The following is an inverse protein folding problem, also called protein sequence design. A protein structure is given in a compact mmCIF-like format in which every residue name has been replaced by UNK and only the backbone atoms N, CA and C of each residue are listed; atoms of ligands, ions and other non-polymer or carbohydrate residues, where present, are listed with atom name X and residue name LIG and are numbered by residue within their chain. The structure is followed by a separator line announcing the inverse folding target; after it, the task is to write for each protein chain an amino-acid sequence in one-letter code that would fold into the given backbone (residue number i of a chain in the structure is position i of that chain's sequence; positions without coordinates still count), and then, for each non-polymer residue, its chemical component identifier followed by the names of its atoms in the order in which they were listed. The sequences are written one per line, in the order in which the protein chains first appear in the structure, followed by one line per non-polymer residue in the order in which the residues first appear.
data_IF_542811482834
#
_entry.id   IF_542811482834
#
_cell.length_a   1.000
_cell.length_b   1.000
_cell.length_c   1.000
_cell.angle_alpha   90.00
_cell.angle_beta   90.00
_cell.angle_gamma   90.00
#
_symmetry.space_group_name_H-M   'P 1'
#
loop_
_entity.id
_entity.type
_entity.pdbx_description
1 polymer ?
#
# COMPACT_ATOMS: atom_id res chain seq x y z
N UNK A 1 -0.90 -26.17 15.14
CA UNK A 1 -0.46 -24.76 15.35
C UNK A 1 1.20 -24.68 14.97
N UNK A 2 1.55 -23.54 13.71
CA UNK A 2 2.68 -22.86 14.30
C UNK A 2 3.06 -22.26 15.46
N UNK A 3 4.14 -22.60 16.22
CA UNK A 3 4.37 -21.80 17.67
C UNK A 3 5.35 -20.35 16.94
N UNK A 4 5.39 -19.09 17.18
CA UNK A 4 5.79 -17.96 16.98
C UNK A 4 6.43 -17.61 18.00
N UNK A 5 8.06 -16.94 18.12
CA UNK A 5 8.61 -16.15 19.07
C UNK A 5 7.60 -15.23 20.18
N UNK A 6 7.81 -15.30 21.06
CA UNK A 6 7.02 -14.31 21.88
C UNK A 6 7.91 -12.37 21.42
N UNK A 7 7.03 -11.74 20.59
CA UNK A 7 7.43 -10.29 20.92
C UNK A 7 6.99 -9.13 21.38
N UNK A 8 7.55 -8.08 21.55
CA UNK A 8 6.36 -7.20 21.67
C UNK A 8 4.86 -6.90 21.21
N UNK A 9 4.45 -6.68 21.42
CA UNK A 9 1.97 -6.99 21.04
C UNK A 9 2.41 -6.44 19.92
N UNK A 10 2.71 -4.65 19.54
CA UNK A 10 2.95 -4.10 18.50
C UNK A 10 3.83 -4.57 17.24
N UNK A 11 4.51 -6.10 17.48
CA UNK A 11 5.34 -6.50 16.41
C UNK A 11 4.92 -7.85 16.35
N UNK A 12 3.67 -8.37 16.93
CA UNK A 12 3.71 -9.70 16.68
C UNK A 12 2.93 -9.96 15.76
N UNK A 13 2.63 -9.23 15.06
CA UNK A 13 1.70 -9.50 13.93
C UNK A 13 2.85 -9.55 12.46
N UNK A 14 4.19 -8.75 12.61
CA UNK A 14 4.96 -8.97 12.09
C UNK A 14 5.30 -10.75 11.96
N UNK A 15 5.63 -11.62 12.85
CA UNK A 15 6.04 -12.84 13.02
C UNK A 15 5.13 -13.91 12.45
N UNK A 16 3.77 -13.93 13.19
CA UNK A 16 3.07 -14.32 12.86
C UNK A 16 2.18 -14.43 11.38
N UNK A 17 2.48 -13.43 10.53
CA UNK A 17 2.71 -13.00 9.20
C UNK A 17 3.57 -13.57 8.39
N UNK A 18 4.79 -13.32 8.68
CA UNK A 18 6.04 -13.80 8.46
C UNK A 18 5.51 -16.01 8.15
N UNK A 19 4.76 -16.49 9.73
CA UNK A 19 5.31 -17.74 9.80
C UNK A 19 3.79 -18.15 8.30
N UNK A 20 2.75 -17.52 8.70
CA UNK A 20 1.47 -18.30 7.69
C UNK A 20 2.37 -18.11 6.16
N UNK A 21 2.91 -16.93 5.88
CA UNK A 21 3.59 -16.98 4.52
C UNK A 21 4.39 -18.05 4.00
N UNK A 22 5.59 -18.25 5.14
CA UNK A 22 6.05 -19.28 4.87
C UNK A 22 5.30 -20.90 5.10
N UNK A 23 4.42 -21.03 5.87
CA UNK A 23 3.32 -21.96 5.64
C UNK A 23 2.93 -21.98 3.90
N UNK A 24 1.97 -21.11 3.92
CA UNK A 24 1.40 -21.34 2.41
C UNK A 24 2.53 -21.09 1.30
N UNK A 25 3.51 -20.77 1.54
CA UNK A 25 4.87 -21.18 0.77
C UNK A 25 5.38 -22.58 -0.01
N UNK A 26 5.40 -23.46 1.46
CA UNK A 26 6.07 -24.73 1.03
C UNK A 26 4.60 -25.51 0.83
N UNK A 27 3.07 -25.27 1.47
CA UNK A 27 2.16 -25.89 0.97
C UNK A 27 2.18 -25.60 -0.33
N UNK A 28 2.31 -24.85 -1.25
CA UNK A 28 2.27 -24.59 -2.34
C UNK A 28 3.30 -25.23 -2.95
N UNK A 29 4.19 -25.60 -2.82
CA UNK A 29 5.74 -26.03 -3.12
C UNK A 29 5.62 -27.51 -2.67
N UNK A 30 4.47 -27.76 -2.21
CA UNK A 30 4.23 -29.87 -2.13
C UNK A 30 2.90 -29.91 -2.98
N UNK A 31 1.68 -28.71 -3.37
CA UNK A 31 1.02 -28.87 -4.45
C UNK A 31 1.65 -29.09 -6.10
N UNK A 32 2.98 -27.61 -5.84
CA UNK A 32 3.53 -28.34 -7.63
C UNK A 32 4.21 -29.27 -7.66
N UNK A 33 5.14 -29.57 -6.79
CA UNK A 33 5.47 -31.06 -6.62
C UNK A 33 4.56 -32.52 -7.57
N UNK A 34 3.29 -32.39 -7.43
CA UNK A 34 2.63 -33.01 -7.66
C UNK A 34 2.26 -32.88 -9.36
N UNK A 35 2.56 -32.04 -9.61
CA UNK A 35 2.85 -31.91 -11.41
C UNK A 35 4.11 -32.36 -11.99
N UNK A 36 4.88 -33.02 -10.96
CA UNK A 36 5.71 -33.72 -12.03
C UNK A 36 6.00 -34.71 -12.99
N UNK A 37 4.91 -35.79 -12.62
CA UNK A 37 4.76 -37.04 -13.49
C UNK A 37 3.65 -36.34 -14.76
N UNK A 38 3.32 -35.22 -14.82
CA UNK A 38 2.57 -34.41 -15.81
C UNK A 38 3.77 -33.46 -17.14
N UNK A 39 4.42 -33.33 -16.28
CA UNK A 39 5.83 -32.22 -16.67
C UNK A 39 6.49 -33.58 -17.40
N UNK A 40 6.83 -34.79 -16.76
CA UNK A 40 7.94 -35.84 -17.62
C UNK A 40 7.02 -36.31 -18.69
N UNK A 41 5.78 -36.54 -18.27
CA UNK A 41 4.45 -37.02 -19.66
C UNK A 41 4.94 -36.00 -20.61
N UNK A 42 5.00 -34.85 -20.41
CA UNK A 42 4.95 -33.61 -21.59
C UNK A 42 6.04 -33.84 -22.02
N UNK A 43 7.09 -33.58 -21.48
CA UNK A 43 8.19 -33.59 -22.04
C UNK A 43 9.13 -34.83 -22.61
N UNK A 44 8.42 -36.17 -22.56
CA UNK A 44 8.51 -37.50 -23.33
C UNK A 44 7.65 -37.28 -24.37
N UNK A 45 6.78 -36.02 -24.83
CA UNK A 45 5.56 -36.06 -25.87
C UNK A 45 6.70 -35.19 -26.89
N UNK A 46 7.45 -33.69 -25.77
CA UNK A 46 8.16 -32.70 -26.68
C UNK A 46 9.18 -33.44 -27.69
N UNK A 47 10.10 -34.70 -26.85
CA UNK A 47 11.17 -35.57 -27.57
C UNK A 47 10.72 -36.17 -28.60
N UNK A 48 9.57 -36.73 -28.99
CA UNK A 48 9.28 -37.51 -29.42
C UNK A 48 8.93 -37.09 -30.57
N UNK A 49 8.24 -35.49 -30.76
CA UNK A 49 8.14 -34.48 -31.76
C UNK A 49 9.69 -34.01 -32.23
N UNK A 50 10.32 -33.62 -31.50
CA UNK A 50 11.88 -33.41 -31.79
C UNK A 50 12.13 -34.89 -32.63
N UNK A 51 12.14 -35.51 -32.39
CA UNK A 51 12.67 -36.71 -33.10
C UNK A 51 12.38 -37.00 -34.24
N UNK A 52 11.13 -36.68 -34.51
CA UNK A 52 9.86 -36.70 -35.65
C UNK A 52 9.86 -38.31 -36.09
N UNK A 53 9.37 -38.73 -34.88
CA UNK A 53 9.19 -40.18 -34.79
C UNK A 53 7.68 -40.11 -35.41
N UNK A 54 7.62 -40.85 -36.59
CA UNK A 54 6.65 -41.30 -37.52
C UNK A 54 5.24 -42.02 -36.40
N UNK A 55 4.19 -41.39 -37.79
CA UNK A 55 2.82 -41.07 -36.63
C UNK A 55 2.24 -42.88 -36.07
N UNK A 56 2.85 -44.20 -37.26
CA UNK A 56 2.51 -45.02 -37.33
C UNK A 56 3.30 -45.61 -36.11
N UNK A 57 4.53 -45.01 -35.60
CA UNK A 57 5.63 -45.81 -34.38
C UNK A 57 5.49 -45.02 -33.28
N UNK A 58 4.37 -43.70 -33.13
CA UNK A 58 4.50 -42.53 -32.11
C UNK A 58 4.11 -43.08 -30.62
N UNK A 59 3.26 -44.09 -30.57
CA UNK A 59 2.74 -44.10 -29.57
C UNK A 59 3.44 -45.70 -29.04
N UNK A 60 4.04 -46.37 -29.87
CA UNK A 60 4.95 -47.77 -29.17
C UNK A 60 5.78 -46.84 -28.64
N UNK A 61 6.56 -45.58 -29.45
CA UNK A 61 7.86 -45.08 -28.93
C UNK A 61 7.62 -44.54 -27.59
N UNK A 62 5.95 -44.01 -27.45
CA UNK A 62 6.40 -43.23 -26.21
C UNK A 62 5.85 -43.60 -24.91
N UNK A 63 5.01 -45.02 -25.45
CA UNK A 63 4.18 -45.73 -24.48
C UNK A 63 5.56 -46.20 -22.82
N UNK A 64 6.15 -46.89 -23.77
CA UNK A 64 7.53 -47.33 -22.02
C UNK A 64 7.88 -45.97 -21.71
N UNK A 65 8.11 -44.53 -22.05
CA UNK A 65 8.70 -43.26 -21.75
C UNK A 65 7.48 -43.12 -20.33
N UNK A 66 6.22 -43.07 -20.97
CA UNK A 66 4.56 -42.49 -20.40
C UNK A 66 4.69 -43.27 -19.31
N UNK A 67 4.16 -44.54 -19.67
CA UNK A 67 4.06 -45.80 -18.73
C UNK A 67 4.53 -45.00 -16.93
N UNK A 68 5.74 -44.74 -16.43
CA UNK A 68 6.14 -44.23 -14.80
C UNK A 68 5.37 -43.26 -14.83
N UNK A 69 5.44 -42.18 -15.72
CA UNK A 69 4.31 -41.04 -15.08
C UNK A 69 2.53 -41.57 -15.06
N UNK A 70 2.73 -41.86 -16.00
CA UNK A 70 0.64 -42.46 -16.01
C UNK A 70 0.75 -42.93 -14.28
N UNK A 71 1.18 -44.26 -13.98
CA UNK A 71 1.47 -44.90 -13.08
C UNK A 71 1.08 -44.02 -11.76
N UNK A 72 2.50 -43.13 -11.67
CA UNK A 72 2.54 -42.19 -10.60
C UNK A 72 1.20 -41.34 -10.39
N UNK A 73 0.82 -40.40 -11.49
CA UNK A 73 -0.48 -39.58 -11.69
C UNK A 73 -1.82 -40.44 -11.24
N UNK A 74 -1.97 -41.81 -11.53
CA UNK A 74 -2.98 -42.96 -11.16
C UNK A 74 -3.15 -43.00 -9.72
N UNK A 75 -1.67 -43.67 -9.04
CA UNK A 75 -1.07 -43.42 -8.05
C UNK A 75 -1.81 -42.25 -6.54
N UNK A 76 -1.63 -41.17 -7.32
CA UNK A 76 -1.87 -40.05 -6.48
C UNK A 76 -3.55 -39.64 -6.78
N UNK A 77 -4.22 -40.04 -8.11
CA UNK A 77 -5.47 -39.93 -8.05
C UNK A 77 -6.26 -41.23 -7.22
N UNK A 78 -5.49 -41.70 -6.65
CA UNK A 78 -6.26 -43.17 -5.68
C UNK A 78 -6.38 -42.76 -4.20
N UNK A 79 -4.90 -42.01 -4.01
CA UNK A 79 -4.35 -41.37 -2.64
C UNK A 79 -5.40 -40.46 -2.50
N UNK A 80 -5.92 -39.85 -3.58
CA UNK A 80 -6.43 -38.53 -3.48
C UNK A 80 -5.87 -36.85 -3.03
N UNK A 81 -4.44 -37.44 -3.74
CA UNK A 81 -3.55 -36.22 -3.43
C UNK A 81 -3.53 -35.24 -3.82
N UNK A 82 -4.83 -35.16 -5.52
CA UNK A 82 -4.94 -34.49 -6.22
C UNK A 82 -6.36 -33.19 -5.97
N UNK A 83 -6.82 -33.66 -4.47
CA UNK A 83 -7.96 -32.84 -4.12
C UNK A 83 -8.09 -31.74 -3.96
N UNK A 84 -8.61 -31.03 -4.72
CA UNK A 84 -8.91 -29.47 -4.31
C UNK A 84 -7.53 -28.66 -4.83
N UNK A 85 -6.92 -29.52 -5.73
CA UNK A 85 -5.43 -28.88 -6.21
C UNK A 85 -5.44 -28.77 -8.05
N UNK A 86 -6.29 -30.02 -8.04
CA UNK A 86 -6.75 -30.11 -9.68
C UNK A 86 -7.95 -30.79 -10.27
N UNK A 87 -8.11 -29.53 -11.17
CA UNK A 87 -9.71 -30.04 -11.65
C UNK A 87 -10.22 -31.27 -11.92
N UNK A 88 -11.54 -31.45 -11.29
CA UNK A 88 -12.24 -32.78 -11.94
C UNK A 88 -12.31 -33.26 -13.57
N UNK A 89 -12.38 -32.10 -14.07
CA UNK A 89 -12.48 -32.13 -15.89
C UNK A 89 -11.26 -32.38 -15.86
N UNK A 90 -9.95 -31.34 -15.76
CA UNK A 90 -8.97 -31.77 -15.89
C UNK A 90 -8.22 -33.35 -15.51
N UNK A 91 -8.09 -34.00 -14.43
CA UNK A 91 -7.78 -35.04 -13.62
C UNK A 91 -8.78 -36.37 -14.79
N UNK A 92 -10.11 -36.43 -15.21
CA UNK A 92 -10.68 -37.13 -15.75
C UNK A 92 -10.24 -36.69 -17.31
N UNK A 93 -9.64 -35.84 -18.04
CA UNK A 93 -9.21 -36.11 -19.33
C UNK A 93 -7.49 -36.85 -19.50
N UNK A 94 -7.19 -35.89 -18.32
CA UNK A 94 -5.54 -36.33 -18.21
C UNK A 94 -5.38 -37.88 -18.33
N UNK A 95 -6.64 -38.56 -16.94
CA UNK A 95 -6.98 -40.15 -17.02
C UNK A 95 -7.19 -41.09 -18.22
N UNK A 96 -8.13 -40.32 -19.02
CA UNK A 96 -8.15 -40.81 -20.09
C UNK A 96 -7.59 -40.65 -21.27
N UNK A 97 -6.76 -39.74 -21.72
CA UNK A 97 -5.55 -39.76 -22.73
C UNK A 97 -4.56 -40.68 -22.23
N UNK A 98 -3.86 -40.11 -20.81
CA UNK A 98 -3.11 -41.64 -20.50
C UNK A 98 -3.23 -42.85 -20.60
N UNK A 99 -4.96 -43.27 -20.87
CA UNK A 99 -4.91 -44.91 -21.45
C UNK A 99 -5.10 -44.94 -22.61
N UNK A 100 -5.65 -43.93 -23.33
CA UNK A 100 -5.31 -44.26 -25.01
C UNK A 100 -3.76 -43.96 -25.35
N UNK A 101 -2.67 -42.95 -24.78
CA UNK A 101 -1.73 -42.80 -24.88
C UNK A 101 -0.54 -44.14 -24.35
N UNK A 102 -0.86 -44.64 -23.35
CA UNK A 102 -0.18 -45.85 -23.27
C UNK A 102 -0.78 -47.67 -23.85
N UNK A 103 -1.71 -47.51 -24.42
CA UNK A 103 -2.38 -48.68 -25.08
C UNK A 103 -3.38 -49.18 -24.34
N UNK A 104 -3.59 -48.88 -22.84
CA UNK A 104 -4.59 -49.67 -22.53
C UNK A 104 -6.01 -49.32 -22.26
N UNK A 105 -6.70 -48.52 -23.79
CA UNK A 105 -7.58 -48.40 -23.81
C UNK A 105 -7.25 -48.21 -25.46
N UNK A 106 -8.10 -48.78 -26.57
CA UNK A 106 -7.85 -48.81 -27.85
C UNK A 106 -8.41 -47.65 -28.69
N UNK A 107 -8.01 -47.37 -29.24
CA UNK A 107 -8.08 -46.01 -30.36
C UNK A 107 -9.68 -45.68 -30.65
N UNK A 108 -10.22 -46.96 -31.04
CA UNK A 108 -11.79 -47.45 -31.67
C UNK A 108 -12.88 -46.43 -31.02
N UNK A 109 -12.19 -46.80 -29.65
CA UNK A 109 -13.39 -46.03 -28.47
C UNK A 109 -12.95 -44.19 -28.25
N UNK A 110 -12.55 -43.75 -29.05
CA UNK A 110 -11.80 -42.47 -28.62
C UNK A 110 -12.42 -41.65 -29.15
N UNK A 111 -13.35 -41.67 -30.14
CA UNK A 111 -14.44 -40.83 -30.62
C UNK A 111 -15.42 -40.96 -29.68
N UNK A 112 -15.98 -42.21 -29.32
CA UNK A 112 -16.53 -42.01 -28.39
C UNK A 112 -16.82 -40.55 -26.93
N UNK A 113 -15.36 -40.59 -26.65
CA UNK A 113 -14.89 -40.16 -25.29
C UNK A 113 -14.94 -38.92 -26.05
N UNK A 114 -13.72 -38.25 -26.76
CA UNK A 114 -13.32 -37.11 -27.24
C UNK A 114 -14.16 -36.52 -28.46
N UNK A 115 -14.91 -37.15 -28.90
CA UNK A 115 -15.82 -36.42 -30.49
C UNK A 115 -15.06 -36.40 -31.35
N UNK A 116 -14.09 -37.14 -32.03
CA UNK A 116 -13.16 -37.42 -32.71
C UNK A 116 -12.07 -38.31 -32.94
N UNK A 117 -11.74 -38.45 -34.35
CA UNK A 117 -11.27 -39.98 -34.73
C UNK A 117 -10.04 -39.93 -34.01
N UNK A 118 -9.67 -41.17 -33.51
CA UNK A 118 -8.28 -41.68 -32.54
C UNK A 118 -7.16 -42.22 -33.12
N UNK A 119 -6.55 -40.77 -33.87
CA UNK A 119 -5.09 -41.33 -34.42
C UNK A 119 -4.21 -41.27 -33.18
N UNK A 120 -2.99 -41.72 -33.71
CA UNK A 120 -1.68 -41.17 -33.11
C UNK A 120 -1.54 -39.95 -32.35
N UNK A 121 -1.77 -39.25 -33.64
CA UNK A 121 -1.56 -37.41 -33.56
C UNK A 121 -2.27 -36.88 -32.60
N UNK A 122 -3.36 -37.04 -32.87
CA UNK A 122 -4.76 -36.76 -32.08
C UNK A 122 -4.68 -36.88 -30.74
N UNK A 123 -4.29 -38.16 -30.10
CA UNK A 123 -4.48 -38.41 -28.81
C UNK A 123 -2.68 -37.59 -28.42
N UNK A 124 -2.06 -37.39 -29.15
CA UNK A 124 -0.75 -36.95 -28.38
C UNK A 124 -0.78 -35.44 -28.23
N UNK A 125 -1.45 -34.59 -29.19
CA UNK A 125 -1.99 -33.40 -29.20
C UNK A 125 -2.87 -33.39 -28.04
N UNK A 126 -4.18 -33.62 -28.21
CA UNK A 126 -4.82 -33.63 -26.82
C UNK A 126 -4.45 -33.72 -25.48
N UNK A 127 -3.75 -34.89 -25.25
CA UNK A 127 -2.39 -35.05 -24.01
C UNK A 127 -1.52 -33.96 -23.63
N UNK A 128 -0.88 -33.52 -24.50
CA UNK A 128 -0.07 -32.39 -24.42
C UNK A 128 -0.78 -31.22 -24.20
N UNK A 129 -2.35 -30.89 -24.67
CA UNK A 129 -3.09 -30.12 -23.88
C UNK A 129 -3.45 -30.06 -22.56
N UNK A 130 -3.86 -30.99 -22.31
CA UNK A 130 -4.51 -31.74 -21.10
C UNK A 130 -3.43 -31.79 -20.08
N UNK A 131 -1.74 -32.14 -20.24
CA UNK A 131 -0.99 -31.78 -19.27
C UNK A 131 -0.43 -30.47 -18.82
N UNK A 132 -0.33 -30.15 -19.81
CA UNK A 132 -0.13 -28.38 -19.86
C UNK A 132 -1.19 -27.58 -19.03
N UNK A 133 -2.10 -27.91 -18.87
CA UNK A 133 -3.57 -27.16 -18.30
C UNK A 133 -3.23 -27.74 -16.55
N UNK A 134 -3.24 -29.01 -16.37
CA UNK A 134 -3.23 -30.05 -15.04
C UNK A 134 -1.56 -29.05 -14.51
N UNK A 135 -0.76 -29.29 -15.32
CA UNK A 135 0.59 -28.15 -14.74
C UNK A 135 0.36 -27.38 -14.67
N UNK A 136 -0.54 -25.98 -15.03
CA UNK A 136 -0.79 -24.81 -14.89
C UNK A 136 -1.74 -24.71 -13.54
N UNK A 137 -2.62 -25.72 -13.49
CA UNK A 137 -3.40 -25.96 -12.28
C UNK A 137 -2.79 -25.95 -10.95
N UNK A 138 -1.47 -27.09 -11.05
CA UNK A 138 -0.80 -27.62 -9.99
C UNK A 138 0.00 -26.18 -9.46
N UNK A 139 0.54 -25.79 -10.54
CA UNK A 139 1.65 -24.66 -10.34
C UNK A 139 1.25 -23.28 -9.88
N UNK A 140 -0.11 -23.17 -9.90
CA UNK A 140 -1.09 -21.68 -10.03
C UNK A 140 -1.10 -21.20 -8.00
N UNK A 141 -0.81 -21.95 -7.32
CA UNK A 141 -0.89 -21.66 -6.19
C UNK A 141 0.48 -20.99 -5.50
N UNK A 142 1.76 -21.44 -6.45
CA UNK A 142 2.72 -20.92 -5.86
C UNK A 142 2.76 -19.20 -6.56
N UNK A 143 2.16 -19.05 -7.52
CA UNK A 143 2.02 -17.21 -7.96
C UNK A 143 1.25 -16.87 -7.23
N UNK A 144 -0.53 -16.96 -6.81
CA UNK A 144 -1.17 -16.78 -6.15
C UNK A 144 -0.41 -16.83 -4.82
N UNK A 145 0.33 -17.12 -3.79
CA UNK A 145 1.07 -17.00 -2.90
C UNK A 145 2.05 -15.91 -2.63
N UNK A 146 3.19 -15.79 -3.83
CA UNK A 146 3.70 -14.84 -4.71
C UNK A 146 3.14 -13.49 -4.95
N UNK A 147 1.91 -13.38 -5.15
CA UNK A 147 1.24 -11.87 -5.35
C UNK A 147 0.74 -11.96 -3.96
N UNK A 148 0.00 -13.04 -3.32
CA UNK A 148 -0.68 -12.21 -1.81
C UNK A 148 0.92 -11.45 -0.73
N UNK A 149 2.04 -12.06 -0.66
CA UNK A 149 3.10 -11.62 -0.65
C UNK A 149 3.47 -9.97 -0.49
N UNK A 150 3.83 -10.08 -1.74
CA UNK A 150 3.64 -8.78 -2.68
C UNK A 150 2.39 -7.25 -2.29
N UNK A 151 1.45 -8.20 -1.87
CA UNK A 151 0.29 -7.18 -1.81
C UNK A 151 0.26 -6.90 -0.37
N UNK A 152 0.46 -8.31 0.78
CA UNK A 152 0.57 -7.42 2.12
C UNK A 152 1.80 -6.73 2.40
N UNK A 153 2.72 -6.69 1.65
CA UNK A 153 3.90 -5.99 2.25
C UNK A 153 4.02 -4.51 1.21
N UNK A 154 2.89 -3.85 0.21
CA UNK A 154 2.22 -3.29 -0.57
C UNK A 154 1.25 -2.52 0.50
N UNK A 155 0.43 -3.55 0.93
CA UNK A 155 -0.60 -2.57 1.76
C UNK A 155 -0.46 -2.23 3.05
N UNK A 156 1.06 -2.61 3.46
CA UNK A 156 1.41 -1.78 5.04
C UNK A 156 1.72 -0.45 4.49
N UNK A 157 1.76 -0.10 3.29
CA UNK A 157 1.78 1.34 2.54
C UNK A 157 0.40 2.15 3.03
N UNK A 158 -0.78 2.06 3.80
CA UNK A 158 -1.35 2.60 4.10
C UNK A 158 -1.55 3.20 5.29
N UNK A 159 -0.66 4.47 5.14
CA UNK A 159 -0.47 5.34 6.44
C UNK A 159 -1.60 6.09 7.16
N UNK A 160 -2.65 5.47 6.54
CA UNK A 160 -4.01 6.67 7.13
C UNK A 160 -4.45 6.18 8.32
N UNK A 161 -4.40 5.44 8.99
CA UNK A 161 -4.50 4.97 10.11
C UNK A 161 -3.39 5.30 11.47
N UNK A 162 -2.61 5.25 10.94
CA UNK A 162 -1.08 5.80 11.70
C UNK A 162 -1.21 7.68 11.76
N UNK A 163 -1.45 8.26 10.61
CA UNK A 163 -2.01 9.44 10.47
C UNK A 163 -3.34 9.76 11.81
N UNK A 164 -4.49 9.09 11.35
CA UNK A 164 -5.38 9.10 12.22
C UNK A 164 -5.09 9.24 14.23
N UNK A 165 -4.17 8.27 14.19
CA UNK A 165 -3.65 8.04 15.67
C UNK A 165 -2.61 9.09 16.01
N UNK A 166 -2.03 9.94 15.00
CA UNK A 166 -1.53 11.64 15.66
C UNK A 166 -1.92 12.47 16.60
N UNK A 167 -1.29 12.86 17.53
CA UNK A 167 -1.83 13.52 18.69
C UNK A 167 -2.41 15.07 18.02
N UNK A 168 -1.66 15.61 17.02
CA UNK A 168 -2.22 16.81 16.81
C UNK A 168 -3.29 16.43 15.64
N UNK A 169 -3.29 15.74 14.66
CA UNK A 169 -4.79 15.30 14.11
C UNK A 169 -6.02 14.89 15.15
N UNK A 170 -5.40 14.22 16.30
CA UNK A 170 -6.55 13.93 17.21
C UNK A 170 -7.30 15.21 17.36
N UNK A 171 -6.45 16.31 17.90
CA UNK A 171 -6.76 17.47 18.45
C UNK A 171 -7.42 18.32 17.33
N UNK A 172 -7.53 18.04 16.16
CA UNK A 172 -7.68 18.51 14.99
C UNK A 172 -9.51 18.23 15.30
N UNK A 173 -9.77 16.91 15.34
CA UNK A 173 -10.87 16.56 15.33
C UNK A 173 -11.72 16.20 16.83
N UNK A 174 -11.00 16.81 17.54
CA UNK A 174 -11.80 17.25 19.17
C UNK A 174 -12.10 18.34 19.11
N UNK A 175 -10.96 19.45 18.22
CA UNK A 175 -11.67 20.54 18.08
C UNK A 175 -13.31 20.95 16.87
N UNK A 176 -13.62 19.63 16.80
CA UNK A 176 -15.12 19.55 15.98
C UNK A 176 -14.56 19.69 14.56
N UNK A 177 -13.40 19.44 13.98
CA UNK A 177 -13.34 19.42 12.39
C UNK A 177 -13.68 17.82 11.83
N UNK A 178 -14.65 17.86 10.95
CA UNK A 178 -15.19 16.60 10.34
C UNK A 178 -14.34 16.30 9.15
N UNK A 179 -13.98 14.49 9.88
CA UNK A 179 -13.07 13.60 9.30
C UNK A 179 -12.98 13.64 7.48
N UNK A 180 -14.25 13.62 6.98
CA UNK A 180 -14.10 13.84 5.62
C UNK A 180 -13.94 15.18 5.16
N UNK A 181 -13.83 16.22 5.69
CA UNK A 181 -13.41 17.48 5.45
C UNK A 181 -11.63 17.58 5.64
N UNK A 182 -11.16 16.73 5.94
CA UNK A 182 -9.53 16.87 6.15
C UNK A 182 -9.00 15.45 5.20
N UNK A 183 -8.06 16.64 4.27
CA UNK A 183 -7.06 16.13 2.92
C UNK A 183 -6.76 15.34 3.49
N UNK A 184 -6.04 14.43 2.88
CA UNK A 184 -4.78 13.44 3.06
C UNK A 184 -3.52 14.43 3.31
N UNK A 185 -3.23 15.66 2.37
CA UNK A 185 -2.04 16.33 2.45
C UNK A 185 -2.11 17.01 3.64
N UNK A 186 -3.41 17.39 4.18
CA UNK A 186 -3.75 18.32 5.77
C UNK A 186 -3.24 17.10 6.89
N UNK A 187 -3.81 15.85 6.70
CA UNK A 187 -3.15 14.90 7.36
C UNK A 187 -1.74 14.22 7.32
N UNK A 188 -1.46 14.52 6.72
CA UNK A 188 0.40 14.40 6.68
C UNK A 188 1.23 15.18 7.36
N UNK A 189 0.62 16.66 6.91
CA UNK A 189 1.18 17.72 7.25
C UNK A 189 1.25 18.06 9.11
N UNK A 190 -0.13 17.61 9.18
CA UNK A 190 -0.32 17.72 10.78
C UNK A 190 0.38 16.77 11.51
N UNK A 191 0.44 15.36 10.96
CA UNK A 191 1.36 14.30 11.35
C UNK A 191 2.65 14.50 11.40
N UNK A 192 3.11 15.35 10.44
CA UNK A 192 4.53 15.50 10.19
C UNK A 192 4.90 17.18 11.53
N UNK A 193 4.57 17.43 11.74
CA UNK A 193 4.01 18.49 12.77
C UNK A 193 4.61 18.24 14.11
N UNK A 194 3.06 17.14 14.57
CA UNK A 194 3.49 16.88 15.79
C UNK A 194 4.45 16.48 16.65
N UNK A 195 5.69 16.16 15.82
CA UNK A 195 6.91 16.02 16.61
C UNK A 195 7.05 17.42 17.37
N UNK A 196 6.72 18.48 16.98
CA UNK A 196 7.63 19.68 16.98
C UNK A 196 6.17 20.40 18.41
N UNK A 197 5.24 19.69 18.14
CA UNK A 197 3.89 20.34 19.61
C UNK A 197 4.36 19.96 20.86
N UNK A 198 4.57 20.54 21.34
CA UNK A 198 4.53 20.56 23.38
C UNK A 198 3.09 20.40 23.75
N UNK A 199 2.32 21.00 23.34
CA UNK A 199 0.83 20.44 23.59
C UNK A 199 0.08 21.42 22.57
N UNK A 200 -1.14 21.00 22.88
CA UNK A 200 -2.53 22.30 21.89
C UNK A 200 -3.10 22.67 23.68
N UNK A 201 -3.19 24.10 23.36
CA UNK A 201 -3.54 25.31 24.34
C UNK A 201 -4.96 25.41 24.84
N UNK A 202 -5.68 25.15 23.26
CA UNK A 202 -7.10 25.15 22.95
C UNK A 202 -7.15 25.55 21.40
N UNK A 203 -8.45 25.84 20.84
CA UNK A 203 -9.38 25.97 19.77
C UNK A 203 -10.05 27.27 19.29
N UNK A 204 -10.06 27.52 18.26
CA UNK A 204 -11.30 28.37 17.72
C UNK A 204 -11.71 27.31 16.17
N UNK A 205 -12.55 27.26 15.52
CA UNK A 205 -13.36 26.64 14.78
C UNK A 205 -13.90 27.48 14.26
N UNK A 206 -14.22 28.25 12.78
CA UNK A 206 -14.36 28.86 11.83
C UNK A 206 -15.20 28.21 10.84
N UNK A 207 -17.06 28.33 10.62
CA UNK A 207 -16.96 28.29 9.09
C UNK A 207 -16.78 29.32 8.59
N UNK A 208 -17.13 28.88 6.81
CA UNK A 208 -16.80 30.13 5.57
C UNK A 208 -17.40 29.51 4.93
N UNK A 209 -18.35 30.35 4.61
CA UNK A 209 -19.65 30.77 3.62
C UNK A 209 -19.24 31.57 2.31
N UNK A 210 -19.58 31.28 1.28
CA UNK A 210 -19.22 32.00 -0.35
C UNK A 210 -17.70 31.90 -0.92
N UNK A 211 -18.10 33.05 -1.78
CA UNK A 211 -16.80 32.88 -2.34
C UNK A 211 -15.41 33.49 -2.34
N UNK A 212 -14.89 32.39 -1.39
CA UNK A 212 -13.26 32.47 -1.29
C UNK A 212 -12.57 33.04 -2.28
N UNK A 213 -12.38 32.81 -3.42
CA UNK A 213 -11.61 33.32 -4.26
C UNK A 213 -12.38 34.80 -5.21
N UNK A 214 -13.67 34.88 -4.97
CA UNK A 214 -14.11 36.13 -5.36
C UNK A 214 -14.03 37.26 -3.94
N UNK A 215 -13.95 36.93 -2.93
CA UNK A 215 -13.57 37.92 -2.40
C UNK A 215 -15.16 38.46 -1.76
N UNK A 216 -16.06 37.11 -1.02
CA UNK A 216 -17.36 37.33 -0.93
C UNK A 216 -17.24 36.55 -0.04
N UNK A 217 -16.40 35.83 0.57
CA UNK A 217 -16.56 34.95 1.34
C UNK A 217 -16.97 35.57 2.91
N UNK A 218 -17.45 35.23 3.71
CA UNK A 218 -18.17 35.70 5.54
C UNK A 218 -17.24 34.28 6.09
N UNK A 219 -16.50 34.50 7.28
CA UNK A 219 -16.69 33.68 8.16
C UNK A 219 -17.02 34.20 9.60
N UNK A 220 -17.74 33.18 9.98
CA UNK A 220 -18.51 32.69 11.33
C UNK A 220 -17.42 32.04 12.57
N UNK A 221 -17.35 31.99 13.82
CA UNK A 221 -17.19 31.49 14.70
C UNK A 221 -18.09 29.85 14.96
N UNK A 222 -17.73 29.02 14.97
CA UNK A 222 -18.59 27.60 15.58
C UNK A 222 -18.27 27.24 16.68
N UNK A 223 -17.53 26.93 17.05
CA UNK A 223 -16.69 26.68 18.25
C UNK A 223 -15.38 27.20 19.23
N UNK A 224 -15.28 27.04 20.40
CA UNK A 224 -14.26 27.45 20.83
C UNK A 224 -13.75 26.55 22.13
N UNK A 225 -12.24 26.29 22.39
CA UNK A 225 -11.76 25.77 23.84
C UNK A 225 -10.71 25.84 23.99
N UNK A 226 -10.33 25.85 25.12
CA UNK A 226 -8.74 25.98 25.83
C UNK A 226 -9.02 27.73 26.33
N UNK A 227 -7.26 27.87 25.91
CA UNK A 227 -7.54 28.83 25.91
C UNK A 227 -8.27 30.21 24.84
N UNK A 228 -8.98 29.70 24.15
CA UNK A 228 -9.84 30.28 22.76
C UNK A 228 -11.01 30.67 23.12
N UNK A 229 -11.74 30.13 24.28
CA UNK A 229 -12.57 30.96 25.16
C UNK A 229 -13.07 31.92 25.39
N UNK A 230 -11.39 32.98 26.02
CA UNK A 230 -11.66 33.58 26.59
C UNK A 230 -10.89 34.98 25.55
N UNK A 231 -10.74 34.81 24.40
CA UNK A 231 -10.32 35.38 23.16
C UNK A 231 -11.60 35.83 22.50
N UNK A 232 -11.00 37.63 22.77
CA UNK A 232 -12.46 38.02 21.85
C UNK A 232 -11.86 38.06 19.87
N UNK A 233 -12.87 37.73 19.22
CA UNK A 233 -12.63 37.29 17.86
C UNK A 233 -12.98 38.82 17.39
N UNK A 234 -12.50 38.94 16.26
CA UNK A 234 -12.63 40.27 15.55
C UNK A 234 -13.54 40.18 14.37
N UNK A 235 -13.98 38.57 14.13
CA UNK A 235 -15.01 37.95 12.86
C UNK A 235 -15.92 38.18 13.65
N UNK A 236 -16.39 38.41 15.24
CA UNK A 236 -17.57 38.77 15.60
C UNK A 236 -18.40 40.22 15.43
N UNK A 237 -17.06 41.39 15.13
CA UNK A 237 -17.55 42.15 14.44
C UNK A 237 -17.68 42.78 13.19
N UNK A 238 -16.85 41.70 12.54
CA UNK A 238 -16.83 41.59 10.90
C UNK A 238 -16.50 40.26 10.32
N UNK A 239 -17.58 40.08 9.50
CA UNK A 239 -17.46 38.78 8.95
C UNK A 239 -16.63 38.21 8.10
N UNK A 240 -15.84 39.74 7.20
CA UNK A 240 -15.64 39.31 5.73
C UNK A 240 -13.83 38.63 6.55
N UNK A 241 -13.98 37.44 5.67
CA UNK A 241 -12.64 36.44 5.70
C UNK A 241 -11.47 37.36 5.02
N UNK A 242 -10.62 37.85 5.50
CA UNK A 242 -9.63 38.64 5.12
C UNK A 242 -8.43 37.96 5.83
N UNK A 243 -6.98 38.39 5.70
CA UNK A 243 -5.63 38.38 6.33
C UNK A 243 -5.31 36.89 6.04
N UNK A 244 -4.62 36.57 6.85
CA UNK A 244 -4.61 34.98 7.01
C UNK A 244 -5.63 34.38 7.18
N UNK A 245 -6.71 34.26 7.76
CA UNK A 245 -7.28 33.00 7.62
C UNK A 245 -7.91 33.22 6.14
N UNK A 246 -8.10 34.24 5.22
CA UNK A 246 -8.13 34.32 3.82
C UNK A 246 -7.40 33.45 3.28
N UNK A 247 -6.05 34.12 3.28
CA UNK A 247 -5.00 33.30 2.84
C UNK A 247 -5.18 31.49 2.90
N UNK A 248 -5.57 30.92 4.18
CA UNK A 248 -5.57 29.84 4.35
C UNK A 248 -6.81 29.19 3.55
N UNK A 249 -7.63 29.81 3.58
CA UNK A 249 -9.05 29.14 2.60
C UNK A 249 -8.27 29.35 1.77
N UNK A 250 -7.82 29.98 0.69
CA UNK A 250 -7.29 29.95 -0.95
C UNK A 250 -6.47 28.89 -1.30
N UNK A 251 -5.16 28.67 -0.23
CA UNK A 251 -3.99 28.38 -0.12
C UNK A 251 -4.65 26.97 -0.14
N UNK A 252 -5.45 26.76 0.64
CA UNK A 252 -6.11 24.79 1.21
C UNK A 252 -4.28 24.45 2.36
N UNK A 253 -3.54 25.11 2.87
CA UNK A 253 -2.94 24.79 3.28
C UNK A 253 -2.36 24.36 4.71
N UNK A 254 -2.10 23.42 5.47
CA UNK A 254 -1.86 23.67 6.71
C UNK A 254 -0.72 24.62 7.03
N UNK A 255 -0.61 25.88 8.20
CA UNK A 255 0.35 26.72 8.59
C UNK A 255 0.69 27.22 9.72
N UNK A 256 1.85 26.94 10.10
CA UNK A 256 1.95 27.48 11.43
C UNK A 256 2.38 28.82 11.67
N UNK A 257 2.01 29.35 12.62
CA UNK A 257 2.21 30.57 12.48
C UNK A 257 2.75 31.71 14.01
N UNK A 258 3.27 32.86 14.28
CA UNK A 258 3.61 33.47 15.19
C UNK A 258 2.26 34.81 15.16
N UNK A 259 1.72 34.89 15.98
CA UNK A 259 0.58 35.96 15.91
C UNK A 259 1.34 37.30 16.22
N UNK A 260 1.07 38.52 15.17
CA UNK A 260 2.09 39.62 14.69
C UNK A 260 1.71 40.56 16.35
N UNK A 261 0.60 40.29 16.42
CA UNK A 261 -0.16 41.49 17.71
C UNK A 261 0.06 41.41 19.13
N UNK A 262 -0.01 39.83 19.20
CA UNK A 262 -0.12 39.09 20.73
C UNK A 262 0.78 37.87 21.16
N UNK A 263 1.87 37.73 19.75
CA UNK A 263 3.05 36.55 20.19
C UNK A 263 2.72 34.89 20.25
N UNK A 264 0.77 35.19 19.95
CA UNK A 264 0.76 33.44 20.08
C UNK A 264 0.72 32.52 18.83
N UNK A 265 1.29 31.26 19.29
CA UNK A 265 1.55 29.96 18.72
C UNK A 265 0.49 29.30 17.91
N UNK A 266 0.07 29.38 16.48
CA UNK A 266 -1.10 28.92 16.18
C UNK A 266 -0.92 27.92 15.14
N UNK A 267 -1.74 26.76 15.17
CA UNK A 267 -1.82 25.86 13.70
C UNK A 267 -3.01 26.49 13.20
N UNK A 268 -3.31 26.60 11.45
CA UNK A 268 -4.32 27.19 10.82
C UNK A 268 -4.21 25.86 9.56
N UNK A 269 -5.67 25.20 10.14
CA UNK A 269 -6.32 24.29 9.10
C UNK A 269 -7.56 24.06 8.49
N UNK A 270 -7.38 24.19 7.21
CA UNK A 270 -8.35 24.20 6.30
C UNK A 270 -9.26 22.54 6.68
N UNK A 271 -10.16 23.29 6.17
CA UNK A 271 -11.53 22.27 6.26
C UNK A 271 -12.14 22.69 5.10
N UNK A 272 -11.74 21.53 4.21
CA UNK A 272 -11.93 21.21 2.89
C UNK A 272 -13.15 20.23 2.18
N UNK A 273 -14.20 20.19 1.50
CA UNK A 273 -15.20 19.47 0.63
C UNK A 273 -15.08 19.96 -1.14
N UNK A 274 -14.45 19.01 -1.61
CA UNK A 274 -14.33 19.07 -2.67
C UNK A 274 -13.08 20.05 -2.84
N UNK A 275 -13.57 21.22 -3.91
CA UNK A 275 -12.57 22.28 -4.23
C UNK A 275 -12.98 23.62 -3.25
N UNK A 276 -13.62 23.28 -1.99
CA UNK A 276 -14.28 24.92 -1.38
C UNK A 276 -13.67 24.50 0.07
N UNK A 277 -13.32 25.63 0.56
CA UNK A 277 -12.67 25.92 2.52
C UNK A 277 -14.20 26.07 2.60
N UNK A 278 -14.80 25.32 3.65
CA UNK A 278 -15.68 25.25 4.37
C UNK A 278 -15.75 25.45 5.66
N UNK A 279 -14.50 25.44 5.99
CA UNK A 279 -14.10 25.72 7.53
C UNK A 279 -12.74 25.65 7.76
N UNK A 280 -11.94 26.71 8.77
CA UNK A 280 -10.95 26.40 9.54
C UNK A 280 -10.79 26.43 10.36
N UNK A 281 -9.81 25.37 11.03
CA UNK A 281 -9.56 24.97 12.61
C UNK A 281 -8.15 25.52 12.99
N UNK A 282 -8.51 26.56 13.96
CA UNK A 282 -7.40 27.25 14.72
C UNK A 282 -7.07 26.40 15.46
N UNK A 283 -5.51 26.03 16.25
CA UNK A 283 -5.51 25.49 17.04
C UNK A 283 -4.18 26.45 17.75
N UNK A 284 -4.43 26.63 19.15
CA UNK A 284 -3.58 26.93 20.00
C UNK A 284 -2.34 26.43 20.44
N UNK A 285 -0.93 26.18 20.15
CA UNK A 285 -0.17 24.85 20.37
C UNK A 285 0.94 25.83 21.16
N UNK A 286 1.85 25.06 22.33
CA UNK A 286 3.05 25.56 22.37
C UNK A 286 4.02 24.56 21.64
N UNK A 287 4.79 24.94 21.37
CA UNK A 287 5.92 24.34 20.81
C UNK A 287 6.95 23.43 21.59
N UNK A 288 7.62 22.60 21.36
CA UNK A 288 8.83 22.42 21.68
C UNK A 288 9.77 23.48 21.63
N UNK A 289 10.67 23.73 22.15
CA UNK A 289 11.72 24.87 22.23
C UNK A 289 12.87 23.99 20.81
N UNK A 290 13.43 23.50 21.04
CA UNK A 290 14.49 22.57 20.20
C UNK A 290 14.23 21.16 19.84
N UNK A 291 14.32 20.68 18.80
CA UNK A 291 14.58 19.23 18.30
C UNK A 291 15.71 18.90 17.95
N UNK A 292 16.11 17.51 17.86
CA UNK A 292 17.57 17.18 17.19
C UNK A 292 17.66 17.43 16.00
N UNK A 293 18.39 17.73 15.43
CA UNK A 293 18.80 18.56 13.86
C UNK A 293 17.96 17.07 12.56
N UNK A 294 18.11 15.72 13.15
CA UNK A 294 17.21 15.19 12.03
C UNK A 294 15.71 14.73 12.77
N UNK A 295 15.25 15.54 13.92
CA UNK A 295 13.76 15.43 14.39
C UNK A 295 12.84 16.90 13.29
N UNK A 296 14.10 17.97 13.34
CA UNK A 296 14.10 19.41 13.06
C UNK A 296 13.72 19.10 11.80
N UNK A 297 14.82 18.21 10.72
CA UNK A 297 14.63 18.01 9.28
C UNK A 297 13.06 17.61 8.70
N UNK A 298 13.03 16.28 9.73
CA UNK A 298 12.29 15.62 9.44
C UNK A 298 10.61 16.13 9.86
N UNK A 299 10.59 16.87 10.05
CA UNK A 299 9.29 17.87 10.55
C UNK A 299 9.04 18.80 9.20
N UNK A 300 10.08 19.74 9.12
CA UNK A 300 10.27 20.60 7.96
C UNK A 300 9.86 20.38 6.87
N UNK A 301 10.87 18.78 6.34
CA UNK A 301 10.71 18.00 5.27
C UNK A 301 8.98 17.92 5.18
N UNK A 302 8.40 17.26 5.92
CA UNK A 302 6.61 17.12 6.21
C UNK A 302 6.29 17.82 5.99
N UNK A 303 6.65 19.31 6.73
CA UNK A 303 6.03 20.41 6.71
C UNK A 303 5.94 20.79 4.75
N UNK A 304 6.84 20.21 3.91
CA UNK A 304 7.16 21.09 3.15
C UNK A 304 8.10 22.38 2.92
N UNK A 305 8.81 22.18 3.81
CA UNK A 305 9.83 23.71 4.35
C UNK A 305 11.20 23.55 4.35
N UNK A 306 11.37 22.55 4.23
CA UNK A 306 13.18 21.53 4.29
C UNK A 306 13.99 22.33 3.42
N UNK A 307 13.09 21.50 1.89
CA UNK A 307 13.93 22.02 0.43
C UNK A 307 14.11 23.67 0.05
N UNK A 308 13.02 24.54 0.55
CA UNK A 308 13.22 25.87 0.48
C UNK A 308 14.24 26.40 1.39
N UNK A 309 14.28 25.84 2.64
CA UNK A 309 15.27 26.51 3.00
C UNK A 309 16.86 25.82 2.68
N UNK A 310 17.15 25.00 2.24
CA UNK A 310 18.36 24.10 1.76
C UNK A 310 18.30 25.37 0.29
N UNK A 311 17.20 25.75 -0.53
CA UNK A 311 17.39 26.10 -1.60
C UNK A 311 18.08 27.33 -1.22
N UNK A 312 17.25 28.21 -0.39
CA UNK A 312 17.46 29.75 0.13
C UNK A 312 19.00 29.65 0.54
N UNK A 313 19.43 28.44 1.37
CA UNK A 313 21.27 28.91 1.91
C UNK A 313 21.96 28.46 1.08
N UNK A 314 21.64 27.41 -0.38
CA UNK A 314 22.82 27.11 -1.06
C UNK A 314 22.91 28.72 -2.25
N UNK A 315 21.85 28.81 -2.04
CA UNK A 315 22.15 30.45 -2.88
C UNK A 315 23.54 31.34 -2.34
N UNK A 316 23.66 31.33 -1.35
CA UNK A 316 25.26 32.17 -0.69
C UNK A 316 26.00 30.68 -0.38
N UNK A 317 25.75 30.07 0.36
CA UNK A 317 26.85 29.03 1.39
C UNK A 317 27.25 28.03 0.12
N UNK A 318 27.72 27.52 0.48
CA UNK A 318 28.01 25.93 -0.60
C UNK A 318 28.08 25.20 0.00
N UNK A 319 27.41 24.89 0.83
CA UNK A 319 26.69 23.66 1.32
C UNK A 319 25.99 23.78 2.77
N UNK A 320 24.53 23.00 2.37
CA UNK A 320 23.58 23.49 3.68
C UNK A 320 24.30 22.31 5.13
N UNK A 321 24.25 23.19 6.32
CA UNK A 321 24.29 22.08 7.63
C UNK A 321 23.68 22.28 8.37
N UNK A 322 23.06 20.89 8.50
CA UNK A 322 21.86 20.20 8.94
C UNK A 322 21.87 20.41 10.36
N UNK A 323 23.25 20.18 11.21
CA UNK A 323 23.64 20.86 12.61
C UNK A 323 23.01 21.73 12.89
N UNK A 324 22.74 22.98 12.61
CA UNK A 324 22.81 23.96 12.80
C UNK A 324 20.74 24.04 13.16
N UNK A 325 20.14 23.32 12.60
CA UNK A 325 18.59 22.88 12.94
C UNK A 325 18.14 22.88 14.52
N UNK A 326 19.64 22.37 14.75
CA UNK A 326 19.42 21.84 16.58
C UNK A 326 19.44 23.09 17.34
N UNK A 327 20.19 24.05 16.75
CA UNK A 327 20.65 25.39 17.46
C UNK A 327 19.57 26.61 17.41
N UNK A 328 18.02 26.27 16.42
CA UNK A 328 17.60 27.34 16.71
C UNK A 328 15.95 26.88 16.62
N UNK A 329 15.21 27.48 17.36
CA UNK A 329 13.88 27.38 18.11
C UNK A 329 12.88 26.99 17.04
N UNK A 330 12.11 26.02 17.33
CA UNK A 330 11.44 25.10 15.99
C UNK A 330 10.31 25.63 15.38
N UNK A 331 9.77 27.06 16.47
CA UNK A 331 8.53 28.02 15.72
C UNK A 331 9.93 28.91 15.01
N UNK A 332 10.42 29.35 15.23
CA UNK A 332 11.51 30.33 14.09
C UNK A 332 11.59 29.72 12.93
N UNK A 333 11.88 28.56 13.17
CA UNK A 333 12.19 27.40 11.62
C UNK A 333 10.80 27.20 10.94
N UNK A 334 9.98 27.44 11.74
CA UNK A 334 8.23 26.97 11.10
C UNK A 334 7.55 28.37 10.37
N UNK A 335 8.33 29.12 11.21
CA UNK A 335 7.10 30.53 11.12
C UNK A 335 8.06 31.83 10.37
N UNK A 336 9.79 31.96 10.98
CA UNK A 336 10.20 33.30 9.70
C UNK A 336 10.45 32.81 9.08
N UNK A 337 10.33 34.17 7.86
CA UNK A 337 10.65 33.97 6.40
C UNK A 337 11.62 33.44 6.00
N UNK A 338 11.83 32.54 5.16
CA UNK A 338 13.11 31.63 4.50
C UNK A 338 13.93 32.57 4.31
N UNK A 339 13.96 33.39 3.24
CA UNK A 339 15.46 34.09 3.55
C UNK A 339 16.46 34.58 4.98
N UNK A 340 15.61 35.53 5.74
CA UNK A 340 16.18 35.53 7.03
C UNK A 340 16.17 34.85 8.15
N UNK A 341 15.60 33.40 7.45
CA UNK A 341 16.45 32.04 8.35
C UNK A 341 17.84 31.81 7.77
N UNK A 342 17.98 31.81 6.08
CA UNK A 342 19.00 31.35 5.85
C UNK A 342 19.88 32.24 6.05
N UNK A 343 20.01 33.33 6.58
CA UNK A 343 20.94 34.29 7.04
C UNK A 343 21.66 33.71 8.16
N UNK A 344 20.66 32.57 8.80
CA UNK A 344 21.68 32.37 10.33
C UNK A 344 22.80 30.88 9.57
N UNK A 345 22.47 30.89 8.40
CA UNK A 345 23.78 30.08 7.85
C UNK A 345 25.09 30.86 7.48
N UNK A 346 25.11 31.90 7.01
CA UNK A 346 26.02 32.61 7.13
C UNK A 346 27.27 32.89 7.71
N UNK A 347 28.47 32.14 7.47
CA UNK A 347 29.20 32.07 8.51
C UNK A 347 30.66 33.75 8.30
#
# INVERSE_FOLDING_TARGET
MISVPEVHPSLAFVLSAMAAHLFGYEAALAIDAQARPLREARAAIESAVEAEVADDSLLAWLTPVLEPAARRFFDGLRAGSYNGHLEASTAVRVSSLLRYATGAAGLDAYEMEHGRVGTPSAVIEDLSLALTRGVEELTRPVDAIKHQAKTVTVGISRSDETLLAAPLVQAVLDAGAPRDRLSYRTLRKLAALDPAVDAVTGFTRYRVDGDVVGDLATISVVDRGGIGRDLVSRTERNSHLRGTKRRIAVEREVVAARGRSDGRTLVFVPEVKGSETTGITLLHVRWVDRLSAAAARGVLDGYGRYAVLVDAVTETEPTFRDDLLASIDIVDLLTEPVQRLADRWRS
#
